data_IF_212630113351
#
_entry.id   IF_212630113351
#
_cell.length_a   1.000
_cell.length_b   1.000
_cell.length_c   1.000
_cell.angle_alpha   90.00
_cell.angle_beta   90.00
_cell.angle_gamma   90.00
#
_symmetry.space_group_name_H-M   'P 1'
#
loop_
_entity.id
_entity.type
_entity.pdbx_description
1 polymer ?
#
# COMPACT_ATOMS: atom_id res chain seq x y z
N UNK A 1 8.56 17.19 -2.42
CA UNK A 1 8.90 15.63 -2.21
C UNK A 1 7.88 15.22 -1.44
N UNK A 2 6.49 14.36 -2.16
CA UNK A 2 5.96 13.73 -1.02
C UNK A 2 6.41 12.91 0.04
N UNK A 3 6.27 12.91 1.36
CA UNK A 3 6.64 11.85 2.27
C UNK A 3 6.65 10.71 2.28
N UNK A 4 6.81 9.58 1.14
CA UNK A 4 7.05 8.45 0.98
C UNK A 4 6.25 7.89 2.56
N UNK A 5 7.09 7.72 3.08
CA UNK A 5 7.46 7.16 4.69
C UNK A 5 7.11 8.43 6.02
N UNK A 6 5.84 7.89 6.38
CA UNK A 6 5.49 8.97 7.79
C UNK A 6 6.50 8.53 9.01
N UNK A 7 8.02 9.21 8.92
CA UNK A 7 8.46 9.03 10.52
C UNK A 7 7.65 9.24 11.58
N UNK A 8 7.14 9.92 11.79
CA UNK A 8 6.30 10.09 12.90
C UNK A 8 5.41 8.95 13.31
N UNK A 9 4.74 8.59 12.37
CA UNK A 9 4.06 6.99 12.55
C UNK A 9 4.85 6.12 12.60
N UNK A 10 6.03 5.54 12.28
CA UNK A 10 6.92 4.58 12.67
C UNK A 10 7.71 4.84 13.78
N UNK A 11 8.23 6.03 14.19
CA UNK A 11 8.49 6.12 15.73
C UNK A 11 7.79 6.26 16.66
N UNK A 12 6.01 6.55 16.83
CA UNK A 12 5.41 6.13 17.20
C UNK A 12 5.32 4.60 17.47
N UNK A 13 4.65 3.86 16.43
CA UNK A 13 4.50 2.61 16.28
C UNK A 13 6.05 1.84 17.20
N UNK A 14 7.28 1.95 17.02
CA UNK A 14 8.48 1.49 17.80
C UNK A 14 8.39 1.85 19.30
N UNK A 15 7.90 3.05 19.68
CA UNK A 15 7.48 3.50 21.17
C UNK A 15 6.31 2.56 21.94
N UNK A 16 5.51 2.53 20.70
CA UNK A 16 4.62 1.26 21.43
C UNK A 16 5.09 0.05 21.47
N UNK A 17 5.34 -0.44 20.53
CA UNK A 17 5.70 -2.11 20.46
C UNK A 17 7.00 -2.31 20.66
N UNK A 18 7.46 -1.36 20.61
CA UNK A 18 9.54 -1.99 20.49
C UNK A 18 9.77 -2.20 19.11
N UNK A 19 11.38 -2.09 18.82
CA UNK A 19 11.37 -2.53 17.88
C UNK A 19 11.85 -3.86 16.79
N UNK A 20 11.81 -5.04 17.72
CA UNK A 20 11.73 -6.60 17.57
C UNK A 20 10.43 -6.11 16.90
N UNK A 21 9.25 -6.64 17.45
CA UNK A 21 8.02 -6.49 17.44
C UNK A 21 7.91 -5.57 16.41
N UNK A 22 7.78 -4.63 15.44
CA UNK A 22 7.68 -3.70 14.63
C UNK A 22 8.39 -4.50 13.01
N UNK A 23 9.42 -4.99 13.61
CA UNK A 23 10.28 -5.83 12.71
C UNK A 23 9.18 -6.82 12.03
N UNK A 24 8.40 -7.73 12.78
CA UNK A 24 7.77 -8.83 12.91
C UNK A 24 6.69 -8.75 12.36
N UNK A 25 5.79 -7.09 12.58
CA UNK A 25 5.05 -6.69 11.77
C UNK A 25 5.24 -6.14 10.11
N UNK A 26 6.38 -5.72 10.03
CA UNK A 26 6.93 -5.49 8.68
C UNK A 26 6.77 -6.91 8.09
N UNK A 27 7.47 -7.80 8.79
CA UNK A 27 7.69 -9.37 7.68
C UNK A 27 6.39 -10.14 7.34
N UNK A 28 5.32 -9.79 8.42
CA UNK A 28 3.82 -9.92 8.06
C UNK A 28 3.10 -9.54 6.98
N UNK A 29 3.46 -8.00 7.00
CA UNK A 29 2.83 -6.61 5.91
C UNK A 29 3.28 -7.19 4.65
N UNK A 30 4.63 -7.40 4.25
CA UNK A 30 5.38 -7.35 2.77
C UNK A 30 4.55 -8.40 2.36
N UNK A 31 4.75 -9.36 2.37
CA UNK A 31 3.80 -10.66 1.49
C UNK A 31 2.40 -9.88 1.26
N UNK A 32 1.88 -9.84 2.42
CA UNK A 32 0.51 -9.65 2.13
C UNK A 32 0.00 -8.28 1.13
N UNK A 33 0.92 -7.44 1.91
CA UNK A 33 0.92 -6.07 0.49
C UNK A 33 1.21 -6.44 -0.58
N UNK A 34 2.62 -7.66 -0.88
CA UNK A 34 3.18 -7.95 -2.44
C UNK A 34 1.70 -8.69 -3.12
N UNK A 35 0.74 -9.57 -2.35
CA UNK A 35 -0.21 -10.19 -2.91
C UNK A 35 -1.51 -9.37 -2.81
N UNK A 36 -1.88 -8.31 -2.23
CA UNK A 36 -3.00 -8.05 -2.68
C UNK A 36 -2.78 -6.80 -4.23
N UNK A 37 -1.25 -6.10 -4.25
CA UNK A 37 -0.94 -5.36 -5.64
C UNK A 37 -0.89 -6.18 -6.74
N UNK A 38 0.16 -7.31 -6.35
CA UNK A 38 -0.29 -8.42 -7.35
C UNK A 38 -1.62 -8.37 -8.47
N UNK A 39 -2.87 -8.63 -7.20
CA UNK A 39 -4.08 -9.03 -7.02
C UNK A 39 -4.42 -7.77 -8.59
N UNK A 40 -4.51 -6.32 -7.71
CA UNK A 40 -4.95 -5.37 -8.33
C UNK A 40 -4.21 -4.83 -9.27
N UNK A 41 -3.00 -5.48 -9.85
CA UNK A 41 -2.13 -5.46 -11.35
C UNK A 41 -2.61 -6.23 -12.47
N UNK A 42 -3.41 -7.89 -12.25
CA UNK A 42 -3.76 -9.09 -12.58
C UNK A 42 -5.19 -8.37 -13.22
N UNK A 43 -5.80 -8.31 -12.07
CA UNK A 43 -7.33 -8.54 -12.54
C UNK A 43 -8.11 -6.68 -12.61
N UNK A 44 -7.09 -5.69 -12.34
CA UNK A 44 -7.57 -3.97 -12.53
C UNK A 44 -8.87 -3.93 -13.64
N UNK A 45 -8.64 -4.55 -15.13
CA UNK A 45 -9.48 -4.57 -15.88
C UNK A 45 -11.07 -5.37 -16.13
N UNK A 46 -10.96 -6.25 -15.09
CA UNK A 46 -12.02 -7.61 -15.09
C UNK A 46 -13.00 -6.70 -13.90
N UNK A 47 -14.07 -6.36 -14.87
CA UNK A 47 -15.30 -5.94 -14.39
C UNK A 47 -15.75 -6.96 -13.48
N UNK A 48 -15.90 -8.37 -13.47
CA UNK A 48 -16.09 -9.19 -12.46
C UNK A 48 -15.98 -9.39 -10.78
N UNK A 49 -13.87 -8.79 -11.47
CA UNK A 49 -13.59 -8.36 -9.57
C UNK A 49 -13.72 -7.14 -9.03
N UNK A 50 -14.43 -6.12 -9.15
CA UNK A 50 -14.76 -4.67 -8.96
C UNK A 50 -15.01 -4.87 -7.41
N UNK A 51 -15.57 -5.62 -6.51
CA UNK A 51 -15.82 -5.94 -5.14
C UNK A 51 -14.64 -6.72 -4.74
N UNK A 52 -13.85 -7.37 -5.54
CA UNK A 52 -12.25 -8.17 -4.61
C UNK A 52 -11.19 -6.94 -5.09
N UNK A 53 -11.34 -6.64 -6.18
CA UNK A 53 -10.18 -5.02 -6.45
C UNK A 53 -10.67 -3.75 -5.17
N UNK A 54 -11.45 -3.58 -4.68
CA UNK A 54 -12.14 -2.70 -3.71
C UNK A 54 -11.63 -3.35 -2.46
N UNK A 55 -11.75 -4.45 -2.34
CA UNK A 55 -11.17 -5.28 -1.24
C UNK A 55 -9.62 -4.96 -0.87
N UNK A 56 -8.90 -5.45 -1.82
CA UNK A 56 -7.54 -5.54 -2.19
C UNK A 56 -7.23 -4.21 -1.64
N UNK A 57 -7.34 -3.14 -2.52
CA UNK A 57 -7.31 -2.07 -2.31
C UNK A 57 -7.44 -1.33 -0.94
N UNK A 58 -8.63 -1.28 -0.32
CA UNK A 58 -8.82 -1.03 1.04
C UNK A 58 -8.01 -1.84 2.14
N UNK A 59 -7.52 -2.92 2.17
CA UNK A 59 -6.74 -4.16 2.96
C UNK A 59 -5.08 -3.08 2.83
N UNK A 60 -4.86 -3.25 2.06
CA UNK A 60 -3.45 -2.65 1.39
C UNK A 60 -3.22 -1.17 1.77
N UNK A 61 -4.63 0.10 1.58
CA UNK A 61 -4.44 1.26 1.97
C UNK A 61 -4.41 1.16 3.76
N UNK A 62 -5.11 0.45 4.39
CA UNK A 62 -5.24 0.09 5.69
C UNK A 62 -3.68 0.16 6.65
N UNK A 63 -3.29 -1.20 6.10
CA UNK A 63 -1.99 -1.83 6.63
C UNK A 63 -1.27 -1.11 5.93
N UNK A 64 -1.13 -0.30 4.99
CA UNK A 64 0.14 0.59 4.47
C UNK A 64 0.20 1.70 5.20
N UNK A 65 -1.07 2.23 5.65
CA UNK A 65 -1.71 3.36 7.02
C UNK A 65 -0.58 3.04 8.45
N UNK A 66 -1.45 2.35 8.72
CA UNK A 66 -0.85 1.71 10.19
C UNK A 66 0.57 1.35 10.52
N UNK A 67 1.58 1.36 9.05
CA UNK A 67 2.92 1.31 9.39
C UNK A 67 3.61 2.23 9.03
N UNK A 68 2.98 3.38 9.00
CA UNK A 68 3.25 4.36 7.99
C UNK A 68 3.67 4.97 6.65
N UNK A 69 3.47 3.75 5.76
CA UNK A 69 3.40 3.73 4.59
C UNK A 69 2.48 5.03 3.57
N UNK A 70 2.99 5.98 3.86
CA UNK A 70 1.95 7.23 3.73
C UNK A 70 1.66 7.11 2.07
N UNK A 71 2.29 7.28 1.02
CA UNK A 71 2.33 7.33 -0.01
C UNK A 71 1.63 6.07 -0.75
N UNK A 72 1.87 4.80 -0.44
CA UNK A 72 1.56 3.79 -0.61
C UNK A 72 -0.31 3.65 -0.19
N UNK A 73 -0.40 3.64 0.93
CA UNK A 73 -1.78 4.51 1.27
C UNK A 73 -2.54 5.04 0.49
N UNK A 74 -2.59 6.48 0.52
CA UNK A 74 -2.73 7.39 -0.37
C UNK A 74 -2.69 6.59 -2.03
N UNK A 75 -2.25 6.47 -2.52
CA UNK A 75 -2.60 5.30 -3.64
C UNK A 75 -3.08 4.37 -4.04
N UNK A 76 -2.98 3.56 -2.98
CA UNK A 76 -4.08 2.72 -2.70
C UNK A 76 -5.92 2.85 -2.32
N UNK A 77 -5.63 4.03 -1.74
CA UNK A 77 -6.96 5.14 -1.51
C UNK A 77 -7.45 5.26 -2.95
N UNK A 78 -7.01 6.15 -3.68
CA UNK A 78 -7.04 6.17 -4.74
C UNK A 78 -7.93 5.07 -5.65
N UNK A 79 -7.20 3.96 -5.17
CA UNK A 79 -7.58 2.55 -6.72
C UNK A 79 -8.87 2.44 -5.64
N UNK A 80 -9.14 1.99 -4.84
CA UNK A 80 -10.56 2.02 -4.10
C UNK A 80 -11.12 2.84 -3.88
N UNK A 81 -11.32 4.44 -4.12
CA UNK A 81 -12.31 4.83 -4.33
C UNK A 81 -12.65 5.37 -5.89
N UNK A 82 -11.59 4.74 -7.04
CA UNK A 82 -12.05 4.16 -8.11
C UNK A 82 -12.93 2.92 -8.98
N UNK A 83 -13.08 2.43 -7.58
CA UNK A 83 -14.09 0.96 -7.65
C UNK A 83 -15.12 1.27 -7.17
N UNK A 84 -15.15 2.32 -5.72
CA UNK A 84 -16.21 2.76 -5.66
C UNK A 84 -17.80 3.74 -6.87
N UNK A 85 -16.08 4.40 -6.96
CA UNK A 85 -17.34 5.58 -8.17
C UNK A 85 -16.39 5.61 -9.15
N UNK A 86 -16.81 4.32 -10.50
CA UNK A 86 -15.71 4.16 -11.66
C UNK A 86 -16.47 5.26 -12.27
N UNK A 87 -15.66 6.29 -12.88
CA UNK A 87 -15.65 7.32 -13.63
C UNK A 87 -15.72 6.24 -15.08
N UNK A 88 -16.31 6.67 -16.39
CA UNK A 88 -16.06 5.64 -17.55
C UNK A 88 -14.91 5.39 -18.03
N UNK A 89 -13.86 6.65 -18.06
CA UNK A 89 -12.45 6.34 -18.34
C UNK A 89 -10.85 5.86 -17.17
N UNK A 90 -11.70 5.94 -16.10
CA UNK A 90 -10.80 5.91 -14.53
C UNK A 90 -10.25 4.36 -14.56
N UNK A 91 -11.38 2.95 -14.75
CA UNK A 91 -10.29 1.84 -14.59
C UNK A 91 -9.73 1.68 -15.40
N UNK A 92 -9.51 1.96 -17.14
CA UNK A 92 -8.75 1.71 -17.86
C UNK A 92 -7.45 2.80 -17.84
N UNK A 93 -7.85 4.08 -17.76
CA UNK A 93 -6.47 4.60 -17.18
C UNK A 93 -5.30 4.59 -16.21
N UNK A 94 -5.99 3.73 -15.28
CA UNK A 94 -5.13 3.60 -13.42
C UNK A 94 -3.67 2.79 -14.26
N UNK A 95 -3.60 2.00 -15.15
CA UNK A 95 -2.10 1.52 -15.03
C UNK A 95 -1.39 2.03 -14.60
N UNK A 96 -1.23 3.51 -14.77
CA UNK A 96 0.41 4.20 -14.22
C UNK A 96 0.86 4.27 -12.64
N UNK A 97 -1.10 3.90 -11.95
CA UNK A 97 -1.04 3.98 -10.21
C UNK A 97 -0.53 2.68 -10.14
N UNK A 98 -1.04 1.19 -10.59
CA UNK A 98 -0.93 0.04 -10.27
C UNK A 98 0.13 -0.39 -10.67
N UNK A 99 1.39 0.05 -11.88
CA UNK A 99 2.69 0.12 -11.95
C UNK A 99 3.76 0.89 -10.75
N UNK A 100 2.99 1.87 -10.45
CA UNK A 100 3.63 2.99 -9.00
C UNK A 100 3.30 2.36 -7.81
N UNK A 101 2.67 1.10 -7.54
CA UNK A 101 2.05 0.44 -6.06
C UNK A 101 3.90 -0.49 -5.71
N UNK A 102 4.46 -1.21 -6.79
CA UNK A 102 5.34 -2.11 -6.52
C UNK A 102 6.44 -0.90 -6.15
N UNK A 103 6.34 -0.03 -6.86
CA UNK A 103 7.47 1.27 -6.53
C UNK A 103 7.45 1.49 -5.05
N UNK A 104 6.68 1.87 -5.00
CA UNK A 104 6.05 3.03 -3.66
C UNK A 104 6.73 1.44 -2.34
N UNK A 105 6.13 0.60 -2.34
CA UNK A 105 6.29 -0.19 -1.46
C UNK A 105 7.84 -0.83 -1.63
N UNK A 106 8.27 -0.96 -2.78
CA UNK A 106 10.23 -1.32 -2.62
C UNK A 106 10.92 0.04 -2.08
N UNK A 107 10.46 1.26 -2.39
CA UNK A 107 10.89 2.40 -2.03
C UNK A 107 11.16 2.45 -0.75
N UNK A 108 9.71 2.53 -0.31
CA UNK A 108 9.73 3.14 1.61
C UNK A 108 9.98 1.62 2.29
N UNK A 109 10.49 0.23 1.94
CA UNK A 109 11.12 -0.59 2.43
C UNK A 109 12.65 -0.25 2.59
N UNK A 110 12.90 0.09 1.32
CA UNK A 110 14.46 0.68 1.25
C UNK A 110 14.92 1.91 2.20
N UNK A 111 13.69 2.63 2.74
CA UNK A 111 13.95 4.10 3.02
C UNK A 111 13.51 3.50 4.56
N UNK A 112 12.97 2.04 5.25
CA UNK A 112 13.03 1.71 6.66
C UNK A 112 14.51 0.78 6.57
N UNK A 113 14.62 0.44 5.79
CA UNK A 113 16.19 -0.04 5.66
C UNK A 113 17.38 0.60 6.20
N UNK A 114 17.28 2.04 5.60
CA UNK A 114 18.25 2.96 5.90
C UNK A 114 18.17 3.40 7.32
N UNK A 115 16.56 3.26 8.10
CA UNK A 115 16.64 3.26 9.08
C UNK A 115 16.95 2.61 10.33
N UNK A 116 17.48 1.22 9.48
CA UNK A 116 17.69 -0.48 10.66
C UNK A 116 16.58 -0.58 10.73
N UNK A 117 15.58 -0.48 10.48
CA UNK A 117 14.06 -1.12 10.30
C UNK A 117 13.96 -2.56 9.80
N UNK A 118 14.85 -2.54 8.70
CA UNK A 118 14.89 -3.80 7.68
C UNK A 118 15.57 -4.88 8.35
#
# INVERSE_FOLDING_TARGET
>A
MDELVDKSAISLLISQLGLPMVKEVLEAFIPDAQANISFLQVNWHEAAHTQELRLRAHSLKSSAANIGFKALSELAKKLEDDCINPQDNTINSNQEALDKLSLLLETSLNELALMGLS
#
